data_IF_683889399202
#
_entry.id   IF_683889399202
#
_cell.length_a   1.000
_cell.length_b   1.000
_cell.length_c   1.000
_cell.angle_alpha   90.00
_cell.angle_beta   90.00
_cell.angle_gamma   90.00
#
_symmetry.space_group_name_H-M   'P 1'
#
loop_
_entity.id
_entity.type
_entity.pdbx_description
1 polymer ?
#
# COMPACT_ATOMS: atom_id res chain seq x y z
N UNK A 1 -23.76 2.43 -25.01
CA UNK A 1 -24.46 1.10 -24.91
C UNK A 1 -25.84 1.54 -24.30
N UNK A 2 -26.87 1.90 -24.69
CA UNK A 2 -28.36 2.17 -24.04
C UNK A 2 -28.94 1.37 -23.99
N UNK A 3 -29.16 0.99 -22.69
CA UNK A 3 -30.56 0.42 -22.03
C UNK A 3 -31.57 0.64 -20.95
N UNK A 4 -32.37 0.99 -22.03
CA UNK A 4 -33.47 1.40 -21.41
C UNK A 4 -32.95 3.38 -21.35
N UNK A 5 -33.98 4.30 -20.73
CA UNK A 5 -33.47 5.69 -20.81
C UNK A 5 -32.13 6.23 -20.04
N UNK A 6 -31.21 5.06 -20.10
CA UNK A 6 -29.80 5.48 -19.04
C UNK A 6 -28.63 5.51 -19.77
N UNK A 7 -28.10 6.32 -19.88
CA UNK A 7 -26.70 6.46 -20.36
C UNK A 7 -25.45 6.45 -19.66
N UNK A 8 -24.32 5.53 -19.67
CA UNK A 8 -23.45 5.01 -18.74
C UNK A 8 -22.10 4.99 -19.44
N UNK A 9 -21.35 5.94 -19.08
CA UNK A 9 -19.67 6.39 -19.07
C UNK A 9 -19.04 5.18 -19.19
N UNK A 10 -17.98 5.09 -19.28
CA UNK A 10 -16.76 4.00 -19.21
C UNK A 10 -16.53 3.50 -17.79
N UNK A 11 -16.94 4.19 -16.82
CA UNK A 11 -16.51 4.02 -15.10
C UNK A 11 -18.44 3.68 -14.96
N UNK A 12 -19.22 3.19 -15.33
CA UNK A 12 -20.20 2.84 -14.94
C UNK A 12 -21.40 3.56 -14.48
N UNK A 13 -20.91 4.74 -14.43
CA UNK A 13 -21.66 6.02 -13.82
C UNK A 13 -22.63 6.84 -14.78
N UNK A 14 -24.15 6.93 -14.34
CA UNK A 14 -24.95 7.69 -14.55
C UNK A 14 -24.11 9.33 -15.67
N UNK A 15 -23.77 8.77 -16.95
CA UNK A 15 -23.88 10.39 -17.54
C UNK A 15 -25.17 11.64 -17.49
N UNK A 16 -25.81 11.02 -16.85
CA UNK A 16 -26.77 11.84 -17.11
C UNK A 16 -27.28 12.94 -15.63
N UNK A 17 -26.52 11.84 -14.20
CA UNK A 17 -26.58 12.14 -12.99
C UNK A 17 -25.87 13.50 -12.96
N UNK A 18 -25.47 14.04 -13.48
CA UNK A 18 -24.53 15.29 -13.22
C UNK A 18 -25.34 16.51 -14.04
N UNK A 19 -26.17 16.21 -14.74
CA UNK A 19 -26.80 17.41 -15.93
C UNK A 19 -28.45 17.98 -14.69
N UNK A 20 -27.80 19.22 -14.09
CA UNK A 20 -28.50 20.54 -13.67
C UNK A 20 -30.01 20.55 -14.57
N UNK A 21 -30.72 19.59 -13.92
CA UNK A 21 -32.67 20.09 -14.18
C UNK A 21 -32.75 20.10 -15.74
N UNK A 22 -32.15 20.55 -16.69
CA UNK A 22 -32.68 20.98 -17.56
C UNK A 22 -32.38 19.51 -18.90
N UNK A 23 -32.99 19.17 -19.44
CA UNK A 23 -33.06 17.83 -20.42
C UNK A 23 -32.16 18.89 -21.71
N UNK A 24 -31.33 18.27 -22.02
CA UNK A 24 -30.56 18.62 -23.32
C UNK A 24 -31.24 18.19 -24.21
N UNK A 25 -31.61 19.66 -25.25
CA UNK A 25 -31.50 19.66 -26.37
C UNK A 25 -30.91 18.56 -27.36
N UNK A 26 -31.69 18.32 -28.37
CA UNK A 26 -31.15 17.24 -29.39
C UNK A 26 -29.90 17.76 -30.26
N UNK A 27 -29.74 18.92 -30.27
CA UNK A 27 -28.49 19.04 -30.79
C UNK A 27 -26.96 18.92 -30.10
N UNK A 28 -27.63 19.48 -28.88
CA UNK A 28 -26.26 19.32 -27.55
C UNK A 28 -25.80 17.63 -27.70
N UNK A 29 -26.79 16.63 -27.97
CA UNK A 29 -27.35 15.40 -27.63
C UNK A 29 -26.44 14.87 -28.88
N UNK A 30 -26.64 15.59 -29.79
CA UNK A 30 -26.03 14.77 -31.70
C UNK A 30 -24.37 15.38 -31.30
N UNK A 31 -23.80 16.45 -30.97
CA UNK A 31 -22.42 16.85 -30.62
C UNK A 31 -21.42 15.75 -29.86
N UNK A 32 -22.50 15.58 -28.71
CA UNK A 32 -21.57 14.77 -27.46
C UNK A 32 -21.72 13.70 -27.94
N UNK A 33 -22.49 13.04 -28.66
CA UNK A 33 -22.19 11.66 -29.91
C UNK A 33 -21.24 11.85 -30.48
N UNK A 34 -21.05 12.79 -31.45
CA UNK A 34 -20.05 13.42 -32.53
C UNK A 34 -18.64 13.35 -32.11
N UNK A 35 -18.46 14.19 -30.77
CA UNK A 35 -17.44 13.86 -30.36
C UNK A 35 -17.12 13.39 -28.75
N UNK A 36 -17.61 12.15 -28.72
CA UNK A 36 -17.29 10.63 -28.07
C UNK A 36 -16.53 9.94 -28.81
N UNK A 37 -15.06 9.79 -28.40
CA UNK A 37 -14.33 8.54 -28.92
C UNK A 37 -14.52 8.27 -27.96
N UNK A 38 -14.88 6.94 -27.83
CA UNK A 38 -14.82 5.90 -27.12
C UNK A 38 -13.09 5.69 -26.64
N UNK A 39 -12.60 6.19 -25.71
CA UNK A 39 -11.17 5.46 -25.19
C UNK A 39 -11.93 4.16 -24.88
N UNK A 40 -11.47 3.34 -25.70
CA UNK A 40 -11.25 1.62 -25.40
C UNK A 40 -10.10 1.65 -24.49
N UNK A 41 -11.06 1.17 -22.91
CA UNK A 41 -9.83 0.88 -22.10
C UNK A 41 -9.50 -0.38 -22.22
N UNK A 42 -8.86 -0.56 -22.82
CA UNK A 42 -8.26 -2.08 -23.41
C UNK A 42 -7.45 -2.61 -22.10
N UNK A 43 -8.11 -2.41 -20.95
CA UNK A 43 -7.76 -3.12 -19.78
C UNK A 43 -7.62 -4.40 -20.18
N UNK A 44 -6.85 -5.30 -19.94
CA UNK A 44 -6.65 -6.42 -20.04
C UNK A 44 -7.30 -7.25 -18.87
N UNK A 45 -8.65 -7.82 -19.41
CA UNK A 45 -9.27 -8.80 -17.94
C UNK A 45 -8.64 -9.79 -18.17
N UNK A 46 -9.18 -10.96 -17.31
CA UNK A 46 -9.51 -12.33 -16.87
C UNK A 46 -10.44 -12.54 -16.01
N UNK A 47 -10.37 -14.18 -15.75
CA UNK A 47 -11.46 -14.86 -14.90
C UNK A 47 -10.70 -15.56 -14.21
N UNK A 48 -11.31 -15.29 -12.54
CA UNK A 48 -11.01 -16.35 -12.16
C UNK A 48 -11.10 -17.80 -12.16
N UNK A 49 -10.22 -19.30 -12.10
CA UNK A 49 -10.57 -20.17 -13.00
C UNK A 49 -10.70 -21.15 -11.25
N UNK A 50 -9.45 -20.72 -10.62
CA UNK A 50 -9.73 -20.93 -8.83
C UNK A 50 -9.34 -20.68 -7.61
N UNK A 51 -9.49 -20.48 -6.90
CA UNK A 51 -10.03 -19.36 -5.69
C UNK A 51 -9.48 -20.29 -4.37
N UNK A 52 -8.45 -20.18 -3.89
CA UNK A 52 -7.98 -21.10 -2.14
C UNK A 52 -7.16 -20.04 -1.78
N UNK A 53 -7.28 -20.16 -0.54
CA UNK A 53 -6.67 -19.85 1.33
C UNK A 53 -5.76 -18.14 0.48
N UNK A 54 -6.61 -17.33 0.03
CA UNK A 54 -5.96 -16.16 -0.55
C UNK A 54 -5.87 -16.06 -1.71
N UNK A 55 -4.77 -17.33 -2.35
CA UNK A 55 -4.69 -17.26 -3.61
C UNK A 55 -5.37 -17.47 -4.93
N UNK A 56 -5.54 -16.94 -5.71
CA UNK A 56 -6.17 -16.99 -6.96
C UNK A 56 -5.73 -17.70 -8.50
N UNK A 57 -5.98 -18.09 -8.90
CA UNK A 57 -5.46 -18.95 -10.27
C UNK A 57 -6.57 -17.78 -11.30
N UNK A 58 -5.93 -17.11 -12.38
CA UNK A 58 -6.84 -16.37 -13.51
C UNK A 58 -6.33 -16.74 -14.54
N UNK A 59 -7.15 -16.75 -15.75
CA UNK A 59 -6.88 -16.96 -17.26
C UNK A 59 -7.03 -15.82 -17.51
N UNK A 60 -6.43 -15.34 -18.92
CA UNK A 60 -7.16 -14.80 -19.78
C UNK A 60 -6.09 -13.04 -19.65
N UNK A 61 -5.13 -13.19 -19.21
CA UNK A 61 -4.40 -11.65 -18.79
C UNK A 61 -3.34 -12.09 -19.29
N UNK A 62 -2.59 -12.29 -20.59
CA UNK A 62 -1.42 -12.51 -21.29
C UNK A 62 -0.41 -11.70 -21.01
N UNK A 63 -0.23 -10.48 -20.73
CA UNK A 63 0.48 -9.36 -20.44
C UNK A 63 0.55 -8.89 -19.24
N UNK A 64 0.01 -9.70 -18.49
CA UNK A 64 0.45 -9.65 -17.18
C UNK A 64 1.68 -9.79 -16.79
N UNK A 65 2.23 -8.91 -15.58
CA UNK A 65 3.79 -8.76 -15.16
C UNK A 65 3.64 -9.37 -13.57
N UNK A 66 4.81 -9.92 -13.15
CA UNK A 66 5.00 -9.96 -12.04
C UNK A 66 4.93 -8.98 -10.99
N UNK A 67 4.40 -8.82 -9.60
CA UNK A 67 4.23 -7.67 -8.83
C UNK A 67 3.08 -6.57 -9.55
N UNK A 68 2.62 -7.11 -10.51
CA UNK A 68 1.42 -5.93 -10.68
C UNK A 68 0.33 -6.42 -10.26
N UNK A 69 -0.37 -5.36 -9.19
CA UNK A 69 -1.45 -5.08 -9.07
C UNK A 69 -2.80 -5.19 -9.91
N UNK A 70 -3.39 -5.81 -9.45
CA UNK A 70 -5.03 -5.73 -10.07
C UNK A 70 -6.31 -5.73 -9.25
N UNK A 71 -7.35 -5.68 -9.92
CA UNK A 71 -8.29 -5.19 -9.16
C UNK A 71 -9.61 -5.76 -9.78
N UNK A 72 -10.26 -6.58 -8.73
CA UNK A 72 -11.64 -7.49 -8.90
C UNK A 72 -12.72 -6.67 -9.29
N UNK A 73 -13.57 -7.24 -9.58
CA UNK A 73 -15.00 -6.64 -9.85
C UNK A 73 -15.59 -6.39 -8.39
N UNK A 74 -15.49 -7.16 -7.78
CA UNK A 74 -15.68 -6.71 -6.43
C UNK A 74 -15.33 -5.85 -5.48
N UNK A 75 -14.17 -5.11 -6.00
CA UNK A 75 -13.33 -4.03 -5.66
C UNK A 75 -12.36 -4.75 -5.05
N UNK A 76 -11.79 -5.67 -4.51
CA UNK A 76 -11.29 -6.63 -4.03
C UNK A 76 -9.68 -6.42 -4.77
N UNK A 77 -8.33 -6.38 -4.19
CA UNK A 77 -7.37 -6.06 -4.48
C UNK A 77 -6.53 -7.19 -4.34
N UNK A 78 -5.42 -7.56 -5.48
CA UNK A 78 -4.18 -8.38 -5.65
C UNK A 78 -2.88 -8.51 -6.03
N UNK A 79 -1.82 -8.66 -6.01
CA UNK A 79 -1.00 -8.76 -7.00
C UNK A 79 -0.02 -9.83 -8.08
N UNK A 80 0.44 -10.13 -8.88
CA UNK A 80 1.00 -11.16 -9.64
C UNK A 80 1.67 -11.62 -9.00
N UNK A 81 2.08 -12.69 -8.73
CA UNK A 81 2.98 -13.44 -8.11
C UNK A 81 3.51 -14.80 -8.47
N UNK A 82 2.88 -15.20 -9.54
CA UNK A 82 3.47 -16.28 -10.65
C UNK A 82 3.00 -15.62 -12.09
N UNK A 83 3.27 -16.07 -13.32
CA UNK A 83 3.34 -16.34 -14.38
C UNK A 83 3.74 -17.37 -15.08
N UNK A 84 2.61 -17.98 -15.54
CA UNK A 84 2.54 -19.38 -16.43
C UNK A 84 2.26 -19.19 -17.49
N UNK A 85 2.69 -20.28 -19.18
CA UNK A 85 1.74 -20.01 -19.90
C UNK A 85 0.53 -19.71 -20.39
N UNK A 86 -0.20 -20.67 -19.53
CA UNK A 86 -1.67 -20.95 -19.46
C UNK A 86 -2.42 -19.86 -18.32
N UNK A 87 -2.40 -19.69 -17.46
CA UNK A 87 -2.39 -19.26 -15.78
C UNK A 87 -1.84 -17.87 -15.09
N UNK A 88 -2.23 -17.12 -14.50
CA UNK A 88 -1.53 -16.29 -13.22
C UNK A 88 -2.13 -16.52 -11.80
N UNK A 89 -0.85 -16.82 -10.88
CA UNK A 89 -1.27 -16.88 -9.53
C UNK A 89 -1.53 -15.51 -9.12
N UNK A 90 -2.48 -15.14 -8.99
CA UNK A 90 -2.73 -13.82 -8.00
C UNK A 90 -2.61 -14.06 -6.14
N UNK A 91 -2.19 -13.57 -5.96
CA UNK A 91 -2.23 -13.35 -4.05
C UNK A 91 -3.12 -11.87 -3.68
N UNK A 92 -4.04 -12.10 -2.40
CA UNK A 92 -5.59 -11.68 -2.46
C UNK A 92 -5.01 -10.83 -1.38
N UNK A 93 -4.66 -9.42 -1.15
CA UNK A 93 -4.25 -8.42 -0.68
C UNK A 93 -5.49 -8.84 0.92
N UNK A 94 -6.88 -8.29 0.10
CA UNK A 94 -8.03 -8.26 0.77
C UNK A 94 -9.22 -8.96 0.07
N UNK A 95 -10.23 -9.16 0.66
CA UNK A 95 -11.71 -9.63 0.33
C UNK A 95 -11.88 -11.05 -0.52
N UNK A 96 -10.20 -12.22 0.52
CA UNK A 96 -10.45 -13.21 -0.69
C UNK A 96 -11.74 -14.40 -0.15
N UNK A 97 -12.33 -14.31 1.15
CA UNK A 97 -14.07 -14.27 0.66
C UNK A 97 -15.20 -14.12 0.00
N UNK A 98 -14.89 -13.22 -0.97
CA UNK A 98 -15.51 -12.25 -2.01
C UNK A 98 -15.33 -12.81 -3.49
N UNK A 99 -14.07 -13.47 -3.43
CA UNK A 99 -13.26 -13.50 -5.11
C UNK A 99 -13.73 -15.11 -4.86
N UNK A 100 -14.31 -15.63 -5.97
CA UNK A 100 -14.60 -16.96 -6.06
C UNK A 100 -14.62 -17.52 -7.77
N UNK A 101 -14.37 -18.51 -8.27
CA UNK A 101 -14.79 -18.92 -9.42
C UNK A 101 -15.42 -17.98 -10.49
N UNK A 102 -14.69 -17.74 -11.66
CA UNK A 102 -15.73 -16.61 -12.29
C UNK A 102 -15.86 -15.32 -12.50
N UNK A 103 -15.18 -14.99 -10.91
CA UNK A 103 -14.84 -13.86 -10.83
C UNK A 103 -13.84 -12.91 -12.16
N UNK A 104 -14.63 -12.03 -12.24
CA UNK A 104 -13.67 -10.74 -12.90
C UNK A 104 -12.08 -9.95 -12.59
N UNK A 105 -11.55 -10.22 -13.29
CA UNK A 105 -10.05 -9.43 -13.00
C UNK A 105 -10.00 -8.41 -13.89
N UNK A 106 -8.73 -7.30 -13.62
CA UNK A 106 -8.46 -6.30 -14.52
C UNK A 106 -7.05 -5.61 -14.15
N UNK A 107 -6.44 -5.92 -14.94
CA UNK A 107 -5.15 -5.26 -14.90
C UNK A 107 -4.90 -3.56 -14.29
N UNK A 108 -3.65 -3.28 -13.40
CA UNK A 108 -3.79 -1.95 -13.58
C UNK A 108 -3.04 -1.33 -14.57
N UNK A 109 -1.98 -2.26 -14.55
CA UNK A 109 -0.74 -1.69 -15.25
C UNK A 109 0.19 -0.94 -14.31
N UNK A 110 0.24 -1.56 -13.11
CA UNK A 110 1.05 -0.61 -12.48
C UNK A 110 1.83 -1.74 -11.22
N UNK A 111 2.98 -1.55 -11.25
CA UNK A 111 3.33 -2.53 -10.20
C UNK A 111 3.14 -2.41 -8.46
N UNK A 112 3.16 -3.33 -7.83
CA UNK A 112 2.88 -3.13 -6.16
C UNK A 112 3.83 -2.30 -5.43
N UNK A 113 3.49 -1.10 -5.15
CA UNK A 113 4.21 0.12 -4.61
C UNK A 113 3.73 0.71 -3.48
N UNK A 114 4.60 2.12 -2.81
CA UNK A 114 3.84 2.73 -1.75
C UNK A 114 3.48 4.42 -2.09
N UNK A 115 2.32 5.01 -2.09
CA UNK A 115 2.41 6.39 -2.23
C UNK A 115 3.86 6.97 -0.90
N UNK A 116 4.37 8.11 -1.75
CA UNK A 116 5.19 8.71 -0.42
C UNK A 116 5.08 10.38 -0.86
N UNK A 117 5.55 11.23 0.33
CA UNK A 117 5.55 12.28 0.26
C UNK A 117 5.40 12.79 1.96
N UNK A 118 5.88 13.92 1.97
CA UNK A 118 5.90 14.51 3.40
C UNK A 118 4.94 14.40 4.14
N UNK A 119 3.51 14.31 3.32
CA UNK A 119 2.11 13.80 4.35
C UNK A 119 1.65 13.10 4.64
N UNK A 120 2.89 12.03 4.65
CA UNK A 120 2.59 10.91 5.71
C UNK A 120 2.97 10.75 6.88
N UNK A 121 4.04 11.99 7.21
CA UNK A 121 4.72 12.09 8.67
C UNK A 121 3.79 12.51 9.22
N UNK A 122 3.82 11.52 10.31
CA UNK A 122 2.63 11.87 11.29
C UNK A 122 1.13 11.08 11.55
N UNK A 123 1.36 10.20 10.23
CA UNK A 123 0.18 9.36 9.91
C UNK A 123 0.46 7.93 10.60
N UNK A 124 -0.73 7.20 10.31
CA UNK A 124 -0.86 5.54 10.26
C UNK A 124 -1.30 4.70 9.33
N UNK A 125 -0.83 4.17 8.93
CA UNK A 125 -1.16 3.56 7.08
C UNK A 125 -0.85 1.95 7.64
N UNK A 126 -1.89 1.55 6.30
CA UNK A 126 -1.43 0.15 6.02
C UNK A 126 -0.45 0.40 4.89
N UNK A 127 0.21 -1.13 4.56
CA UNK A 127 1.03 -1.40 3.51
C UNK A 127 1.22 -0.94 2.06
N UNK A 128 -0.35 -0.34 1.49
CA UNK A 128 -0.41 0.08 0.66
C UNK A 128 -0.74 1.65 0.39
N UNK A 129 -0.37 1.71 1.49
CA UNK A 129 -0.41 3.69 2.07
C UNK A 129 -1.32 4.19 2.19
N UNK A 130 -2.61 3.31 2.73
CA UNK A 130 -3.44 3.79 2.74
C UNK A 130 -3.97 4.25 4.62
N UNK A 131 -4.45 5.54 4.66
CA UNK A 131 -4.69 6.06 6.27
C UNK A 131 -5.53 4.81 7.27
N UNK A 132 -5.70 4.56 8.14
CA UNK A 132 -6.22 3.54 8.76
C UNK A 132 -6.10 4.37 10.49
N UNK A 133 -5.78 5.73 10.40
CA UNK A 133 -5.96 6.25 11.59
C UNK A 133 -7.01 7.34 12.07
N UNK A 134 -7.70 7.68 10.65
CA UNK A 134 -9.43 8.48 10.58
C UNK A 134 -9.01 9.73 10.52
N UNK A 135 -7.74 10.00 9.94
CA UNK A 135 -7.74 11.75 9.69
C UNK A 135 -8.05 11.86 8.42
N UNK A 136 -8.39 10.94 6.96
CA UNK A 136 -8.63 11.36 6.29
C UNK A 136 -7.56 10.79 4.96
N UNK A 137 -7.99 11.15 3.75
CA UNK A 137 -7.02 10.61 2.66
C UNK A 137 -5.20 11.54 2.92
N UNK A 138 -4.28 10.98 2.31
CA UNK A 138 -3.40 11.58 2.36
C UNK A 138 -2.75 11.64 0.63
N UNK A 139 -2.39 13.01 0.40
CA UNK A 139 -1.80 13.27 -0.80
C UNK A 139 -0.34 13.20 -1.25
N UNK A 140 -0.18 12.35 -1.55
CA UNK A 140 0.88 11.62 -2.01
C UNK A 140 1.84 12.30 -3.38
N UNK A 141 2.83 12.42 -3.36
CA UNK A 141 3.96 13.49 -4.14
C UNK A 141 4.60 12.54 -5.26
N UNK A 142 4.66 11.43 -4.96
CA UNK A 142 5.12 10.14 -5.65
C UNK A 142 4.77 8.87 -5.07
N UNK A 143 5.12 7.55 -6.28
CA UNK A 143 4.72 6.32 -5.84
C UNK A 143 6.07 5.49 -5.95
N UNK A 144 6.81 4.76 -5.21
CA UNK A 144 7.94 3.80 -4.73
C UNK A 144 7.33 2.13 -4.92
N UNK A 145 8.20 1.80 -6.31
CA UNK A 145 8.06 0.34 -5.96
C UNK A 145 8.03 -0.54 -5.14
N UNK A 146 7.91 -1.78 -5.04
CA UNK A 146 7.95 -2.20 -3.00
C UNK A 146 9.19 -2.67 -3.41
N UNK A 147 9.31 -3.32 -4.35
CA UNK A 147 10.85 -4.07 -5.40
C UNK A 147 11.79 -3.28 -5.63
N UNK A 148 12.23 -2.74 -5.37
CA UNK A 148 13.67 -1.77 -6.05
C UNK A 148 15.03 -2.76 -6.37
N UNK A 149 15.89 -2.52 -7.31
CA UNK A 149 16.98 -3.40 -6.73
C UNK A 149 18.17 -2.40 -5.78
N UNK A 150 18.55 -2.95 -5.13
CA UNK A 150 19.36 -2.76 -4.05
C UNK A 150 20.60 -1.68 -4.51
N UNK A 151 21.47 -0.57 -3.80
CA UNK A 151 22.17 -0.33 -4.24
C UNK A 151 23.51 -0.81 -4.20
N UNK A 152 24.68 -1.38 -5.37
CA UNK A 152 25.45 -1.78 -5.33
C UNK A 152 26.83 -1.27 -4.49
N UNK A 153 27.97 -2.83 -4.29
CA UNK A 153 28.91 -2.13 -3.17
C UNK A 153 29.67 -0.74 -3.11
N UNK A 154 29.57 -0.34 -4.90
CA UNK A 154 30.79 0.75 -5.32
C UNK A 154 29.33 2.23 -4.78
N UNK A 155 28.09 1.76 -4.77
CA UNK A 155 26.91 3.26 -4.42
C UNK A 155 26.92 3.27 -2.94
N UNK A 156 27.56 2.25 -2.50
CA UNK A 156 27.23 2.50 -0.86
C UNK A 156 28.32 3.37 -0.47
N UNK A 157 27.99 4.50 0.91
CA UNK A 157 28.85 5.05 1.66
C UNK A 157 29.18 4.50 2.82
N UNK A 158 30.46 4.26 3.07
CA UNK A 158 30.67 3.90 4.53
C UNK A 158 30.24 4.25 5.83
N UNK A 159 29.72 3.44 6.90
CA UNK A 159 29.03 3.74 8.48
C UNK A 159 29.85 4.46 8.50
N UNK A 160 30.23 5.89 8.93
CA UNK A 160 30.62 6.61 9.66
C UNK A 160 30.27 7.76 10.68
N UNK A 161 28.81 7.63 10.57
CA UNK A 161 28.16 8.49 11.40
C UNK A 161 27.27 7.90 12.80
N UNK A 162 27.32 8.24 13.71
CA UNK A 162 26.60 7.50 14.95
C UNK A 162 25.02 7.85 14.44
N UNK A 163 24.41 6.87 15.30
CA UNK A 163 22.90 6.87 15.60
C UNK A 163 22.83 7.21 17.36
N UNK A 164 22.45 7.97 17.35
CA UNK A 164 22.29 8.18 18.91
C UNK A 164 20.97 7.44 19.62
N UNK A 165 20.63 6.25 19.93
CA UNK A 165 19.48 5.62 20.81
C UNK A 165 19.00 6.28 21.91
N UNK A 166 19.68 6.72 22.58
CA UNK A 166 19.95 7.38 24.15
C UNK A 166 19.89 6.40 25.50
N UNK A 167 19.93 5.20 24.80
CA UNK A 167 20.68 4.33 25.85
C UNK A 167 21.83 4.39 25.90
N UNK A 168 22.49 4.53 27.21
CA UNK A 168 23.54 4.74 27.75
C UNK A 168 24.98 3.03 27.35
N UNK A 169 23.67 2.16 27.27
CA UNK A 169 24.60 1.20 27.39
C UNK A 169 24.54 0.85 25.80
N UNK A 170 23.72 0.89 25.08
CA UNK A 170 23.97 0.79 23.40
C UNK A 170 25.23 1.76 22.59
N UNK A 171 24.83 3.22 23.38
CA UNK A 171 25.43 4.00 22.61
C UNK A 171 27.43 4.23 23.12
N UNK A 172 27.47 3.44 24.07
CA UNK A 172 28.49 3.64 25.40
C UNK A 172 29.20 2.43 24.35
N UNK A 173 28.92 1.35 24.09
CA UNK A 173 29.57 -0.28 24.26
C UNK A 173 29.02 -0.95 22.71
N UNK A 174 27.87 -0.11 22.35
CA UNK A 174 27.71 -1.01 21.07
C UNK A 174 27.00 0.01 19.99
N UNK A 175 27.86 1.39 19.41
CA UNK A 175 27.14 2.51 19.49
C UNK A 175 26.67 2.07 18.07
N UNK A 176 25.31 2.50 17.23
CA UNK A 176 24.64 2.03 15.88
C UNK A 176 25.30 3.23 15.33
N UNK A 177 25.32 2.70 14.32
CA UNK A 177 26.05 3.78 12.71
C UNK A 177 24.78 4.02 11.78
N UNK A 178 24.65 5.16 11.27
CA UNK A 178 23.42 5.60 10.23
C UNK A 178 23.66 4.42 9.25
N UNK A 179 22.91 3.79 8.91
CA UNK A 179 22.63 3.23 7.29
C UNK A 179 23.01 1.73 7.86
N UNK A 180 23.30 1.23 9.19
CA UNK A 180 23.77 0.09 10.02
C UNK A 180 22.13 -0.90 10.06
N UNK A 181 22.48 -2.08 9.96
CA UNK A 181 20.85 -2.75 10.27
C UNK A 181 21.09 -3.53 11.77
N UNK A 182 20.47 -3.44 12.82
CA UNK A 182 20.26 -4.24 13.93
C UNK A 182 19.17 -5.29 14.55
N UNK A 183 19.57 -6.37 14.89
CA UNK A 183 18.61 -6.84 15.46
C UNK A 183 18.60 -7.01 17.01
N UNK A 184 17.39 -6.37 17.27
CA UNK A 184 16.69 -6.59 18.70
C UNK A 184 16.28 -7.98 18.80
N UNK A 185 16.66 -8.85 19.66
CA UNK A 185 15.77 -10.44 19.49
C UNK A 185 16.09 -11.02 21.47
N UNK A 186 14.90 -11.36 21.80
CA UNK A 186 14.38 -11.56 23.18
C UNK A 186 13.02 -12.59 22.83
N UNK A 187 13.09 -12.90 24.02
CA UNK A 187 11.52 -13.53 24.52
C UNK A 187 10.25 -12.49 24.54
N UNK A 188 9.30 -12.66 24.41
CA UNK A 188 8.26 -11.83 24.91
C UNK A 188 8.04 -11.22 26.10
N UNK A 189 7.97 -9.63 26.17
CA UNK A 189 7.87 -8.75 26.83
C UNK A 189 9.42 -8.41 28.04
N UNK A 190 10.23 -8.51 27.12
CA UNK A 190 11.89 -8.32 27.71
C UNK A 190 12.29 -6.71 27.09
N UNK A 191 11.12 -6.76 26.41
CA UNK A 191 11.33 -4.78 26.22
C UNK A 191 11.88 -4.51 24.68
N UNK A 192 12.29 -5.29 24.21
CA UNK A 192 12.28 -4.87 22.45
C UNK A 192 11.49 -3.90 22.10
N UNK A 193 10.10 -3.58 22.07
CA UNK A 193 9.25 -2.59 21.27
C UNK A 193 10.08 -1.32 22.62
N UNK A 194 10.10 -1.17 23.71
CA UNK A 194 10.50 0.11 24.65
C UNK A 194 12.11 0.42 23.83
N UNK A 195 13.03 -0.55 23.58
CA UNK A 195 13.95 -0.13 23.12
C UNK A 195 14.45 0.71 21.46
N UNK A 196 13.24 0.19 20.73
CA UNK A 196 12.84 0.93 19.43
C UNK A 196 12.00 2.51 19.61
N UNK A 197 11.33 1.96 20.35
CA UNK A 197 9.95 3.44 20.75
C UNK A 197 11.06 4.89 21.47
N UNK A 198 12.12 4.86 22.28
CA UNK A 198 12.75 4.50 23.02
C UNK A 198 13.92 5.96 21.79
N UNK A 199 14.35 4.97 21.29
CA UNK A 199 15.25 5.36 20.33
C UNK A 199 14.28 6.36 19.15
N UNK A 200 13.42 6.37 18.55
CA UNK A 200 12.77 7.12 17.78
C UNK A 200 12.05 8.44 18.55
N UNK A 201 12.30 8.16 20.09
CA UNK A 201 11.90 9.58 21.07
C UNK A 201 13.23 10.96 21.01
N UNK A 202 14.54 9.85 21.02
CA UNK A 202 15.92 10.51 20.87
C UNK A 202 16.13 11.17 19.96
N UNK A 203 15.37 11.04 18.78
CA UNK A 203 15.36 11.39 17.93
C UNK A 203 14.87 13.07 17.20
N UNK A 204 14.49 13.07 17.90
CA UNK A 204 13.75 14.83 18.70
C UNK A 204 14.90 15.57 17.90
N UNK A 205 14.65 16.68 17.10
CA UNK A 205 15.28 17.55 17.05
C UNK A 205 16.97 17.42 15.85
N UNK A 206 16.78 16.14 15.61
CA UNK A 206 17.77 15.54 14.93
C UNK A 206 17.83 15.72 13.12
N UNK A 207 17.05 16.00 12.88
CA UNK A 207 16.22 15.55 11.63
C UNK A 207 15.94 14.31 10.97
N UNK A 208 16.38 13.46 11.50
CA UNK A 208 16.09 12.16 11.52
C UNK A 208 14.28 11.55 10.77
N UNK A 209 14.27 11.61 9.95
CA UNK A 209 12.86 10.63 9.96
C UNK A 209 12.47 9.09 10.14
N UNK A 210 11.50 8.90 11.25
CA UNK A 210 11.48 7.69 11.45
C UNK A 210 10.17 6.58 11.22
N UNK A 211 10.55 5.72 10.69
CA UNK A 211 9.32 4.84 10.33
C UNK A 211 9.16 3.52 11.30
N UNK A 212 7.95 3.56 11.67
CA UNK A 212 7.62 2.43 12.91
C UNK A 212 7.15 1.37 11.84
N UNK A 213 7.59 -0.18 11.23
CA UNK A 213 6.85 -1.02 10.89
C UNK A 213 6.13 -2.06 12.05
N UNK A 214 4.90 -1.95 12.05
CA UNK A 214 4.53 -3.10 13.01
C UNK A 214 4.12 -4.41 12.00
N UNK A 215 3.92 -5.42 12.20
CA UNK A 215 3.56 -6.82 11.66
C UNK A 215 3.27 -7.86 12.44
N UNK A 216 2.13 -8.17 12.07
CA UNK A 216 1.11 -9.40 13.05
C UNK A 216 1.54 -8.99 14.63
N UNK A 217 0.95 -7.52 15.14
CA UNK A 217 1.17 -7.12 16.10
C UNK A 217 -0.62 -6.93 16.15
N UNK A 218 -1.20 -6.90 17.37
CA UNK A 218 -2.48 -6.83 18.11
C UNK A 218 -2.92 -5.15 17.73
N UNK A 219 -3.93 -4.52 16.61
CA UNK A 219 -4.49 -3.44 16.46
C UNK A 219 -4.28 -2.49 17.98
N UNK A 220 -4.73 -3.14 18.93
CA UNK A 220 -4.71 -2.14 20.29
C UNK A 220 -2.80 -1.97 20.53
N UNK A 221 -2.14 -2.83 20.12
CA UNK A 221 -0.72 -2.97 20.87
C UNK A 221 -0.24 -1.62 20.15
N UNK A 222 -0.28 -0.96 18.24
CA UNK A 222 0.40 -0.42 17.73
C UNK A 222 -0.26 0.77 17.75
N UNK A 223 -2.15 0.31 18.19
CA UNK A 223 -2.47 2.24 19.10
C UNK A 223 -1.57 2.58 20.02
N UNK A 224 -1.43 1.94 20.62
CA UNK A 224 -0.83 2.16 22.13
C UNK A 224 0.60 2.78 21.63
N UNK A 225 1.36 2.46 21.01
CA UNK A 225 2.43 3.09 20.18
C UNK A 225 2.24 4.12 19.58
N UNK A 226 1.67 4.27 19.08
CA UNK A 226 0.95 5.59 18.20
C UNK A 226 0.80 6.30 19.06
N UNK A 227 -0.46 6.11 20.04
CA UNK A 227 -0.27 7.48 21.32
C UNK A 227 0.94 7.56 22.10
N UNK A 228 1.52 6.68 22.84
CA UNK A 228 2.69 7.50 23.36
C UNK A 228 3.92 8.18 22.51
N UNK A 229 3.98 7.94 21.13
CA UNK A 229 4.91 8.30 20.03
C UNK A 229 4.07 10.00 20.18
N UNK A 230 2.46 10.08 20.08
CA UNK A 230 2.18 11.55 19.74
C UNK A 230 2.39 12.09 21.42
N UNK A 231 1.92 11.51 22.46
CA UNK A 231 2.22 11.71 23.79
C UNK A 231 3.39 12.74 23.94
N UNK A 232 4.43 12.37 23.42
CA UNK A 232 5.82 12.70 23.35
C UNK A 232 6.47 13.79 22.19
N UNK A 233 5.53 13.78 21.27
CA UNK A 233 5.86 14.60 20.25
C UNK A 233 6.87 14.18 18.88
N UNK A 234 6.48 13.06 18.63
CA UNK A 234 7.45 12.19 17.91
C UNK A 234 6.90 11.93 17.08
N UNK A 235 5.48 12.03 16.51
CA UNK A 235 4.94 11.51 15.74
C UNK A 235 5.31 12.44 14.43
N UNK A 236 5.52 13.99 14.86
CA UNK A 236 6.06 14.90 13.56
C UNK A 236 6.83 14.71 12.65
N UNK A 237 7.49 13.60 13.09
CA UNK A 237 8.52 13.15 12.31
C UNK A 237 8.69 11.50 12.38
N UNK A 238 7.45 11.01 12.61
CA UNK A 238 7.52 9.42 12.62
C UNK A 238 6.38 9.00 11.70
N UNK A 239 6.21 8.01 10.81
CA UNK A 239 5.32 7.30 10.13
C UNK A 239 5.28 6.09 10.41
N UNK A 240 3.87 5.64 10.57
CA UNK A 240 3.19 4.39 10.98
C UNK A 240 2.98 3.47 10.34
N UNK A 241 3.60 2.13 9.69
CA UNK A 241 3.30 0.96 8.77
C UNK A 241 2.76 0.07 9.48
N UNK A 242 1.39 -0.06 9.76
CA UNK A 242 0.93 -0.96 10.31
C UNK A 242 -0.23 -2.43 9.69
N UNK A 243 0.69 -3.35 9.69
CA UNK A 243 0.07 -4.51 9.22
C UNK A 243 -0.24 -5.73 10.36
N UNK A 244 -1.85 -5.35 10.91
CA UNK A 244 -2.32 -6.11 11.92
C UNK A 244 -2.25 -7.65 11.70
N UNK A 245 -2.25 -8.70 12.73
CA UNK A 245 -2.48 -9.80 12.95
C UNK A 245 -3.95 -10.49 12.30
N UNK A 246 -4.71 -9.38 11.79
CA UNK A 246 -6.27 -9.61 11.54
C UNK A 246 -6.21 -9.19 10.16
N UNK A 247 -4.95 -8.87 9.38
CA UNK A 247 -4.52 -8.43 7.85
C UNK A 247 -4.31 -9.78 7.42
N UNK A 248 -4.25 -9.96 6.31
CA UNK A 248 -3.78 -10.80 5.42
C UNK A 248 -2.70 -10.99 5.27
N UNK A 249 -1.84 -12.31 4.84
CA UNK A 249 -0.43 -12.50 4.95
C UNK A 249 0.02 -11.79 3.95
N UNK A 250 -0.34 -11.95 2.71
CA UNK A 250 0.47 -10.71 1.93
C UNK A 250 0.83 -9.28 2.57
N UNK A 251 -0.63 -8.67 2.98
CA UNK A 251 -0.29 -7.34 3.57
C UNK A 251 1.08 -7.42 4.45
N UNK A 252 1.00 -8.28 5.08
CA UNK A 252 1.86 -8.70 6.39
C UNK A 252 3.46 -8.68 5.62
N UNK A 253 3.34 -9.37 4.41
CA UNK A 253 4.79 -10.00 3.53
C UNK A 253 5.05 -8.74 3.17
N UNK A 254 4.38 -7.43 2.18
CA UNK A 254 4.94 -6.65 2.02
C UNK A 254 5.47 -5.35 2.60
N UNK A 255 4.56 -5.30 4.28
CA UNK A 255 5.20 -4.47 5.20
C UNK A 255 6.11 -3.80 5.18
N UNK A 256 7.61 -4.81 5.42
CA UNK A 256 8.81 -4.32 5.62
C UNK A 256 9.09 -3.66 4.11
N UNK A 257 9.00 -4.03 3.03
CA UNK A 257 9.35 -3.19 1.84
C UNK A 257 8.50 -2.08 1.55
N UNK A 258 7.30 -1.59 2.34
CA UNK A 258 6.58 -0.85 2.57
C UNK A 258 7.14 0.42 2.96
N UNK A 259 7.88 -0.30 4.21
CA UNK A 259 8.62 0.85 5.48
C UNK A 259 10.01 1.24 4.82
N UNK A 260 10.49 0.69 3.64
CA UNK A 260 11.84 1.51 3.51
C UNK A 260 11.90 1.61 1.78
#
# INVERSE_FOLDING_TARGET
LQVGDRVFDNSGRHALDQMTGDKPDLATLKTRVEDYKPAANTAEGGTVVSAADGIVTVEGMDRAVYGEIVTFENGAKGMVESVEPSHLGIMLFDGAESVGVGTLVTRTGKRAGIPVGEAFLGRVINPLGEPIDGKGAIEAVGYNPIEKQAPGILERQSVDTPLHTGILSIDSMFPIGRGQRELIIGDRQTGKTSIATDTILNQKDTGVLCIYVAIGQKASSIARVAEDLKKHGAMGYTTIVAATASDSAPLQYIAPYAGT
#
